data_IF_962419663594
#
_entry.id   IF_962419663594
#
_cell.length_a   1.000
_cell.length_b   1.000
_cell.length_c   1.000
_cell.angle_alpha   90.00
_cell.angle_beta   90.00
_cell.angle_gamma   90.00
#
_symmetry.space_group_name_H-M   'P 1'
#
loop_
_entity.id
_entity.type
_entity.pdbx_description
1 polymer ?
#
# COMPACT_ATOMS: atom_id res chain seq x y z
N UNK A 1 16.63 5.50 -5.05
CA UNK A 1 15.65 4.63 -5.15
C UNK A 1 15.12 4.14 -6.67
N UNK A 2 15.30 4.99 -8.11
CA UNK A 2 14.83 4.70 -8.92
C UNK A 2 15.62 3.40 -9.97
N UNK A 3 17.04 3.50 -9.30
CA UNK A 3 18.00 2.59 -10.29
C UNK A 3 17.90 1.81 -9.34
N UNK A 4 17.67 1.37 -7.76
CA UNK A 4 17.38 0.66 -7.12
C UNK A 4 15.97 -0.54 -7.77
N UNK A 5 14.89 0.30 -8.33
CA UNK A 5 13.56 -0.48 -8.70
C UNK A 5 13.78 -0.85 -10.04
N UNK A 6 14.29 -0.07 -10.57
CA UNK A 6 15.32 -0.31 -12.22
C UNK A 6 16.10 -2.01 -12.19
N UNK A 7 16.65 -2.19 -11.41
CA UNK A 7 17.50 -3.25 -11.07
C UNK A 7 17.14 -4.44 -10.77
N UNK A 8 15.84 -4.40 -9.89
CA UNK A 8 14.69 -5.35 -9.69
C UNK A 8 14.13 -5.81 -10.28
N UNK A 9 13.62 -4.74 -10.99
CA UNK A 9 12.27 -5.13 -12.68
C UNK A 9 13.49 -5.69 -13.65
N UNK A 10 14.54 -5.19 -13.89
CA UNK A 10 15.13 -5.51 -14.90
C UNK A 10 16.02 -6.81 -14.91
N UNK A 11 16.90 -6.94 -13.65
CA UNK A 11 17.98 -7.58 -13.56
C UNK A 11 17.33 -9.13 -12.85
N UNK A 12 16.67 -8.78 -11.91
CA UNK A 12 16.07 -9.54 -11.36
C UNK A 12 14.47 -10.19 -11.53
N UNK A 13 14.35 -9.23 -12.40
CA UNK A 13 12.54 -10.13 -12.36
C UNK A 13 11.29 -9.87 -11.26
N UNK A 14 11.44 -8.90 -10.29
CA UNK A 14 10.85 -8.73 -9.57
C UNK A 14 9.28 -7.76 -10.05
N UNK A 15 8.36 -8.69 -9.86
CA UNK A 15 7.40 -7.70 -10.71
C UNK A 15 6.81 -6.51 -9.95
N UNK A 16 6.30 -5.43 -9.99
CA UNK A 16 5.93 -3.79 -9.78
C UNK A 16 4.73 -4.29 -8.85
N UNK A 17 4.13 -5.18 -8.77
CA UNK A 17 2.81 -5.59 -7.79
C UNK A 17 3.38 -6.20 -6.90
N UNK A 18 4.55 -7.40 -6.89
CA UNK A 18 4.87 -7.96 -5.78
C UNK A 18 5.64 -7.29 -5.04
N UNK A 19 6.65 -6.15 -5.58
CA UNK A 19 7.29 -5.31 -4.75
C UNK A 19 6.44 -4.53 -3.80
N UNK A 20 5.52 -4.16 -4.44
CA UNK A 20 4.80 -3.18 -3.99
C UNK A 20 3.69 -4.05 -2.58
N UNK A 21 3.33 -5.50 -2.83
CA UNK A 21 3.23 -6.20 -1.91
C UNK A 21 4.22 -5.92 -0.36
N UNK A 22 4.83 -6.82 -0.39
CA UNK A 22 6.13 -6.24 -0.04
C UNK A 22 6.40 -4.84 1.00
N UNK A 23 6.31 -3.59 0.26
CA UNK A 23 6.10 -2.60 0.90
C UNK A 23 4.92 -2.39 1.59
N UNK A 24 3.87 -2.79 0.96
CA UNK A 24 2.09 -2.52 1.68
C UNK A 24 2.28 -3.18 3.24
N UNK A 25 2.68 -5.05 3.09
CA UNK A 25 2.73 -5.50 4.14
C UNK A 25 3.30 -5.35 5.34
N UNK A 26 5.23 -4.37 5.32
CA UNK A 26 6.19 -4.07 5.99
C UNK A 26 5.40 -2.16 6.27
N UNK A 27 4.84 -1.89 5.35
CA UNK A 27 3.64 -0.47 6.33
C UNK A 27 2.88 -1.04 7.09
N UNK A 28 1.92 -1.91 7.03
CA UNK A 28 0.72 -2.29 7.47
C UNK A 28 1.48 -3.38 9.23
N UNK A 29 2.61 -3.60 9.20
CA UNK A 29 3.59 -3.93 10.17
C UNK A 29 3.77 -2.86 10.99
N UNK A 30 4.56 -1.96 11.05
CA UNK A 30 4.92 -0.81 11.33
C UNK A 30 3.74 -0.23 11.76
N UNK A 31 2.73 0.02 11.22
CA UNK A 31 1.58 0.78 11.65
C UNK A 31 0.61 -0.45 12.90
N UNK A 32 0.83 -1.63 12.92
CA UNK A 32 0.77 -2.41 14.10
C UNK A 32 1.37 -2.13 15.46
N UNK A 33 2.57 -1.97 15.35
CA UNK A 33 3.62 -1.85 16.06
C UNK A 33 3.42 -0.50 16.47
N UNK A 34 3.29 0.43 16.04
CA UNK A 34 3.13 2.05 16.34
C UNK A 34 1.79 2.15 17.07
N UNK A 35 0.90 1.34 16.92
CA UNK A 35 -0.50 1.40 17.92
C UNK A 35 -0.57 0.53 19.13
N UNK A 36 0.48 -0.56 19.43
CA UNK A 36 1.06 -0.67 20.28
C UNK A 36 -0.14 -1.63 21.16
N UNK A 37 -0.86 -2.21 20.32
CA UNK A 37 -2.05 -3.06 20.63
C UNK A 37 -3.44 -2.50 20.98
N UNK A 38 -3.37 -0.89 20.78
CA UNK A 38 -4.36 -0.14 21.52
C UNK A 38 -5.87 -0.42 19.84
N UNK A 39 -7.09 -0.41 20.52
CA UNK A 39 -8.05 -0.34 19.47
C UNK A 39 -8.10 1.33 19.28
N UNK A 40 -8.05 1.58 17.48
CA UNK A 40 -7.82 2.50 16.92
C UNK A 40 -8.26 2.40 15.58
N UNK A 41 -8.65 3.47 14.60
CA UNK A 41 -9.50 3.76 13.17
C UNK A 41 -7.59 4.25 12.81
N UNK A 42 -7.41 3.94 11.19
CA UNK A 42 -6.53 4.01 10.61
C UNK A 42 -7.40 4.49 9.19
N UNK A 43 -6.86 5.60 8.81
CA UNK A 43 -6.66 6.39 7.85
C UNK A 43 -6.36 6.50 6.62
N UNK A 44 -5.79 6.20 5.61
CA UNK A 44 -4.94 6.07 4.70
C UNK A 44 -5.19 6.91 3.29
N UNK A 45 -4.74 8.32 3.61
CA UNK A 45 -4.74 9.01 2.46
C UNK A 45 -4.08 8.18 1.02
N UNK A 46 -4.80 7.96 -0.23
CA UNK A 46 -4.37 7.57 -0.95
C UNK A 46 -4.44 8.43 -2.33
N UNK A 47 -3.48 8.49 -3.19
CA UNK A 47 -2.56 9.53 -4.30
C UNK A 47 -3.15 8.32 -5.38
N UNK A 48 -2.86 8.52 -6.94
CA UNK A 48 -2.93 7.94 -7.86
C UNK A 48 -2.01 6.92 -8.39
N UNK A 49 -0.39 7.25 -7.49
CA UNK A 49 0.83 6.72 -8.07
C UNK A 49 1.35 5.56 -7.12
N UNK A 50 2.29 5.08 -7.57
CA UNK A 50 2.83 3.93 -6.30
C UNK A 50 2.81 3.75 -4.76
N UNK A 51 2.91 5.04 -4.61
CA UNK A 51 3.05 5.04 -2.91
C UNK A 51 1.43 4.71 -2.53
N UNK A 52 0.36 5.38 -3.40
CA UNK A 52 -0.93 5.03 -3.59
C UNK A 52 -1.50 3.69 -3.13
N UNK A 53 -0.74 3.01 -3.76
CA UNK A 53 -1.30 1.47 -4.14
C UNK A 53 -0.25 0.24 -3.14
N UNK A 54 0.66 1.16 -2.23
CA UNK A 54 1.49 0.42 -1.55
C UNK A 54 0.50 1.08 -0.28
N UNK A 55 0.12 2.23 -0.08
CA UNK A 55 -1.04 2.35 1.24
C UNK A 55 -2.09 1.70 1.10
N UNK A 56 -2.83 1.41 -0.17
CA UNK A 56 -4.19 0.65 -0.42
C UNK A 56 -3.93 -1.03 0.16
N UNK A 57 -2.51 -1.39 -0.51
CA UNK A 57 -1.87 -2.47 0.00
C UNK A 57 -1.56 -2.61 1.45
N UNK A 58 -1.45 -1.90 2.19
CA UNK A 58 -1.07 -1.82 3.52
C UNK A 58 -2.48 -1.48 4.41
N UNK A 59 -3.63 -0.89 3.76
CA UNK A 59 -4.81 -0.68 4.00
C UNK A 59 -5.51 -2.30 4.25
N UNK A 60 -5.71 -2.92 3.18
CA UNK A 60 -5.49 -4.87 3.16
C UNK A 60 -5.13 -5.19 4.26
N UNK A 61 -3.75 -5.44 4.61
CA UNK A 61 -3.35 -5.86 5.51
C UNK A 61 -3.95 -5.36 7.11
N UNK A 62 -4.21 -4.22 7.19
CA UNK A 62 -4.30 -3.53 8.50
C UNK A 62 -6.04 -4.34 8.59
N UNK A 63 -6.66 -4.37 7.59
CA UNK A 63 -8.30 -4.81 7.83
C UNK A 63 -8.64 -6.05 7.98
N UNK A 64 -7.39 -6.71 7.07
CA UNK A 64 -7.64 -8.23 7.18
C UNK A 64 -6.79 -8.97 8.55
N UNK A 65 -5.83 -7.81 9.57
CA UNK A 65 -5.94 -7.78 11.22
C UNK A 65 -6.98 -7.24 11.84
N UNK A 66 -8.12 -6.86 11.60
CA UNK A 66 -9.37 -6.85 11.97
C UNK A 66 -9.16 -4.98 12.71
N UNK A 67 -8.47 -4.30 12.28
CA UNK A 67 -9.02 -2.47 12.44
C UNK A 67 -9.73 -2.04 11.53
N UNK A 68 -10.21 -1.09 11.69
CA UNK A 68 -11.52 -0.09 11.24
C UNK A 68 -10.31 0.79 10.53
N UNK A 69 -10.50 0.14 9.03
CA UNK A 69 -9.46 1.38 8.00
C UNK A 69 -10.51 2.17 7.26
N UNK A 70 -9.56 3.34 7.19
CA UNK A 70 -11.00 4.52 6.31
C UNK A 70 -10.16 4.18 5.13
N UNK A 71 -10.65 4.54 3.46
CA UNK A 71 -9.54 5.22 2.66
C UNK A 71 -10.21 6.50 2.05
N UNK A 72 -8.88 7.51 2.08
CA UNK A 72 -9.49 8.77 1.14
C UNK A 72 -8.31 9.47 -0.02
N UNK A 73 -9.18 8.54 -0.94
CA UNK A 73 -8.81 8.97 -2.17
C UNK A 73 -8.68 10.44 -2.73
N UNK A 74 -7.80 10.95 -3.03
CA UNK A 74 -7.34 12.39 -3.54
C UNK A 74 -7.97 12.75 -4.84
N UNK A 75 -8.22 11.69 -5.58
CA UNK A 75 -9.41 11.70 -7.14
C UNK A 75 -10.45 10.35 -6.85
N UNK A 76 -11.70 11.13 -8.03
CA UNK A 76 -12.03 9.33 -8.06
C UNK A 76 -11.47 7.96 -8.49
N UNK A 77 -11.80 7.10 -8.09
CA UNK A 77 -10.72 5.88 -7.76
C UNK A 77 -10.56 5.23 -9.70
N UNK A 78 -11.51 5.67 -10.38
CA UNK A 78 -11.47 5.64 -11.82
C UNK A 78 -10.31 6.15 -12.62
N UNK A 79 -9.92 7.46 -11.55
CA UNK A 79 -8.28 7.88 -12.12
C UNK A 79 -7.28 7.80 -11.40
N UNK A 80 -7.52 6.64 -10.44
CA UNK A 80 -6.16 6.06 -9.99
C UNK A 80 -5.09 5.21 -11.31
N UNK A 81 -3.91 5.61 -11.05
CA UNK A 81 -3.07 4.61 -11.92
C UNK A 81 -2.59 3.18 -11.75
N UNK A 82 -2.04 2.54 -12.74
CA UNK A 82 -2.66 1.15 -12.82
C UNK A 82 -2.31 -0.06 -11.68
N UNK A 83 -1.18 0.77 -10.65
CA UNK A 83 -0.54 0.36 -9.57
C UNK A 83 -1.63 0.60 -8.79
N UNK A 84 -2.08 1.07 -8.43
CA UNK A 84 -3.38 1.88 -7.24
C UNK A 84 -4.25 0.91 -7.74
N UNK A 85 -4.62 1.31 -8.26
CA UNK A 85 -5.79 0.76 -9.29
C UNK A 85 -6.63 -0.36 -9.25
N UNK A 86 -5.17 -1.25 -9.08
CA UNK A 86 -4.85 -2.60 -8.88
C UNK A 86 -4.87 -3.30 -7.60
N UNK A 87 -4.54 -2.21 -6.75
CA UNK A 87 -4.48 -2.63 -4.83
C UNK A 87 -5.78 -2.53 -4.42
N UNK A 88 -6.89 -1.41 -4.88
CA UNK A 88 -8.17 -1.00 -4.53
C UNK A 88 -9.21 -1.91 -4.76
N UNK A 89 -8.80 -3.00 -5.78
CA UNK A 89 -10.24 -4.32 -5.52
C UNK A 89 -10.35 -5.46 -4.65
#
# INVERSE_FOLDING_TARGET
MREVDRIAVEDFGLGILQMMENAGRNLAANVVEMLAGQDGEVTVLVGAGGNGGGGLCAARHLHNRGYKVNLALDRDASALGDAAANQLR
#
